data_IF_350197355875
#
_entry.id   IF_350197355875
#
_cell.length_a   1.000
_cell.length_b   1.000
_cell.length_c   1.000
_cell.angle_alpha   90.00
_cell.angle_beta   90.00
_cell.angle_gamma   90.00
#
_symmetry.space_group_name_H-M   'P 1'
#
loop_
_entity.id
_entity.type
_entity.pdbx_description
1 polymer ?
#
# COMPACT_ATOMS: atom_id res chain seq x y z
N UNK A 1 18.31 -15.56 61.64
CA UNK A 1 17.64 -14.66 60.74
C UNK A 1 18.09 -13.24 60.42
N UNK A 2 19.04 -13.65 59.33
CA UNK A 2 19.43 -12.27 58.64
C UNK A 2 19.47 -12.09 57.24
N UNK A 3 18.78 -13.85 56.38
CA UNK A 3 18.50 -13.61 55.29
C UNK A 3 17.26 -12.68 54.59
N UNK A 4 16.78 -12.53 54.98
CA UNK A 4 15.19 -12.00 54.90
C UNK A 4 15.19 -9.98 54.71
N UNK A 5 16.30 -9.37 55.28
CA UNK A 5 16.33 -8.02 55.52
C UNK A 5 16.84 -7.82 54.31
N UNK A 6 17.19 -8.20 53.35
CA UNK A 6 17.80 -7.56 51.87
C UNK A 6 16.41 -7.85 50.90
N UNK A 7 15.94 -9.27 50.99
CA UNK A 7 14.42 -9.03 50.32
C UNK A 7 13.79 -8.05 50.09
N UNK A 8 13.09 -7.28 51.43
CA UNK A 8 12.62 -6.28 51.83
C UNK A 8 13.00 -4.94 51.29
N UNK A 9 14.58 -4.81 50.93
CA UNK A 9 14.54 -3.67 50.50
C UNK A 9 14.60 -3.41 48.76
N UNK A 10 14.68 -4.69 48.10
CA UNK A 10 14.38 -4.92 46.43
C UNK A 10 13.32 -4.86 46.35
N UNK A 11 11.89 -4.94 46.76
CA UNK A 11 10.41 -4.99 46.82
C UNK A 11 10.42 -3.49 47.06
N UNK A 12 10.47 -2.47 47.21
CA UNK A 12 10.80 -1.33 47.91
C UNK A 12 11.40 -0.03 46.71
N UNK A 13 12.07 -0.71 45.74
CA UNK A 13 12.64 0.18 44.53
C UNK A 13 11.81 0.07 43.38
N UNK A 14 10.78 -0.92 43.07
CA UNK A 14 9.86 -0.48 42.25
C UNK A 14 8.42 0.35 41.95
N UNK A 15 8.84 1.42 43.26
CA UNK A 15 8.33 2.35 43.51
C UNK A 15 8.78 4.09 43.48
N UNK A 16 8.99 3.95 42.84
CA UNK A 16 10.21 5.48 42.68
C UNK A 16 10.62 5.93 40.92
N UNK A 17 9.80 5.78 39.96
CA UNK A 17 9.48 6.51 39.16
C UNK A 17 8.26 6.73 38.42
N UNK A 18 7.47 7.43 38.91
CA UNK A 18 6.52 8.32 39.08
C UNK A 18 7.28 9.83 39.03
N UNK A 19 8.19 9.66 37.55
CA UNK A 19 8.34 11.07 36.65
C UNK A 19 6.97 11.27 35.69
N UNK A 20 6.29 11.55 36.26
CA UNK A 20 5.24 12.36 35.32
C UNK A 20 5.53 12.36 33.44
N UNK A 21 5.62 11.76 33.34
CA UNK A 21 6.16 11.64 31.43
C UNK A 21 4.55 11.28 30.90
N UNK A 22 4.02 12.27 30.65
CA UNK A 22 2.51 12.25 29.60
C UNK A 22 1.79 10.57 29.76
N UNK A 23 1.13 10.43 30.01
CA UNK A 23 0.39 9.13 30.25
C UNK A 23 -0.21 9.05 28.94
N UNK A 24 -0.41 10.60 28.45
CA UNK A 24 -1.32 10.02 27.08
C UNK A 24 0.24 9.63 25.77
N UNK A 25 1.46 9.67 26.11
CA UNK A 25 2.31 9.71 24.79
C UNK A 25 2.77 7.84 24.97
N UNK A 26 2.80 7.45 25.68
CA UNK A 26 2.87 5.98 26.36
C UNK A 26 1.82 5.50 25.93
N UNK A 27 0.54 5.64 25.96
CA UNK A 27 -0.47 5.10 25.60
C UNK A 27 -0.99 5.29 23.91
N UNK A 28 -0.51 6.06 23.18
CA UNK A 28 -0.49 6.07 21.75
C UNK A 28 0.85 5.41 21.08
N UNK A 29 1.91 5.47 22.03
CA UNK A 29 2.64 4.40 21.34
C UNK A 29 1.93 3.08 21.29
N UNK A 30 1.76 2.31 22.36
CA UNK A 30 1.16 1.19 22.21
C UNK A 30 -0.11 1.22 21.51
N UNK A 31 -1.01 2.02 21.39
CA UNK A 31 -1.86 2.25 20.77
C UNK A 31 -1.47 1.65 19.45
N UNK A 32 -0.57 2.30 18.88
CA UNK A 32 0.32 2.30 17.29
C UNK A 32 0.63 0.90 17.00
N UNK A 33 1.61 0.31 17.91
CA UNK A 33 1.98 -0.76 17.66
C UNK A 33 1.28 -1.84 17.79
N UNK A 34 0.37 -1.83 18.86
CA UNK A 34 -1.03 -3.05 18.42
C UNK A 34 -1.48 -2.61 16.95
N UNK A 35 -1.59 -1.81 16.68
CA UNK A 35 -2.36 -1.18 15.17
C UNK A 35 -1.46 -1.86 13.98
N UNK A 36 0.02 -1.57 14.09
CA UNK A 36 1.23 -2.15 13.39
C UNK A 36 1.13 -3.41 12.93
N UNK A 37 0.89 -4.25 14.28
CA UNK A 37 0.63 -5.55 14.41
C UNK A 37 -0.41 -6.32 14.20
N UNK A 38 -1.50 -5.49 13.72
CA UNK A 38 -2.89 -6.19 13.49
C UNK A 38 -2.49 -5.91 11.89
N UNK A 39 -1.56 -4.67 11.52
CA UNK A 39 -2.23 -5.20 9.59
C UNK A 39 -1.00 -5.34 9.51
N UNK A 40 0.36 -6.07 10.34
CA UNK A 40 1.20 -6.97 9.62
C UNK A 40 0.56 -8.69 9.45
N UNK A 41 -0.01 -8.87 10.97
CA UNK A 41 -1.02 -10.12 11.08
C UNK A 41 -1.87 -10.28 9.53
N UNK A 42 -2.88 -9.55 9.70
CA UNK A 42 -4.15 -9.22 8.21
C UNK A 42 -3.13 -9.51 6.72
N UNK A 43 -1.90 -8.98 6.54
CA UNK A 43 -1.37 -9.28 5.50
C UNK A 43 -1.00 -10.59 5.35
N UNK A 44 -0.19 -10.84 6.05
CA UNK A 44 0.56 -12.32 6.21
C UNK A 44 -0.10 -13.21 6.72
N UNK A 45 -1.65 -13.23 6.92
CA UNK A 45 -2.47 -14.17 6.72
C UNK A 45 -3.34 -14.42 4.79
N UNK A 46 -2.39 -13.86 3.93
CA UNK A 46 -3.67 -14.01 2.73
C UNK A 46 -2.17 -14.99 2.12
N UNK A 47 -1.20 -15.12 2.37
CA UNK A 47 -0.31 -16.06 2.00
C UNK A 47 -1.49 -17.94 2.40
N UNK A 48 -2.00 -17.93 2.77
CA UNK A 48 -2.94 -19.01 2.58
C UNK A 48 -4.36 -19.12 2.19
N UNK A 49 -4.55 -17.83 1.73
CA UNK A 49 -6.01 -17.53 0.95
C UNK A 49 -6.37 -17.63 -0.35
N UNK A 50 -5.01 -18.42 -0.94
CA UNK A 50 -5.19 -18.56 -2.59
C UNK A 50 -4.75 -16.99 -3.17
N UNK A 51 -3.75 -16.13 -2.61
CA UNK A 51 -2.85 -15.06 -3.30
C UNK A 51 -1.77 -15.41 -3.51
N UNK A 52 -1.22 -15.01 -4.81
CA UNK A 52 -0.07 -15.46 -5.07
C UNK A 52 0.93 -13.71 -4.49
N UNK A 53 2.35 -14.09 -4.25
CA UNK A 53 3.25 -13.58 -3.75
C UNK A 53 4.03 -12.88 -4.77
N UNK A 54 4.02 -11.24 -5.01
CA UNK A 54 4.91 -11.23 -6.16
C UNK A 54 5.73 -9.39 -5.62
N UNK A 55 6.94 -9.87 -5.58
CA UNK A 55 7.94 -9.50 -4.92
C UNK A 55 8.14 -8.07 -5.37
N UNK A 56 9.07 -6.88 -4.86
CA UNK A 56 9.43 -5.56 -5.55
C UNK A 56 10.90 -5.99 -6.02
N UNK A 57 10.54 -5.49 -7.53
CA UNK A 57 12.24 -5.72 -8.19
C UNK A 57 13.21 -5.04 -7.19
N UNK A 58 13.04 -4.27 -6.18
CA UNK A 58 14.03 -3.75 -5.22
C UNK A 58 14.50 -4.27 -4.06
N UNK A 59 13.68 -5.54 -3.57
CA UNK A 59 13.61 -6.29 -2.38
C UNK A 59 13.16 -5.91 -1.18
N UNK A 60 12.59 -4.65 -1.67
CA UNK A 60 12.28 -3.98 -0.31
C UNK A 60 10.45 -4.49 0.51
N UNK A 61 9.82 -5.43 -0.02
CA UNK A 61 8.54 -5.98 -0.03
C UNK A 61 8.24 -6.93 -0.94
N UNK A 62 6.89 -7.11 -0.90
CA UNK A 62 5.98 -7.83 -2.03
C UNK A 62 4.80 -7.25 -1.06
N UNK A 63 3.82 -7.47 -2.21
CA UNK A 63 2.44 -7.76 -2.53
C UNK A 63 1.37 -8.70 -2.61
N UNK A 64 0.72 -9.40 -1.92
CA UNK A 64 -0.54 -10.20 -2.24
C UNK A 64 -1.38 -10.17 -3.09
N UNK A 65 -1.73 -10.47 -4.29
CA UNK A 65 -2.75 -10.58 -5.79
C UNK A 65 -3.33 -11.56 -5.72
N UNK A 66 -4.75 -11.27 -5.63
CA UNK A 66 -5.58 -12.35 -6.24
C UNK A 66 -6.90 -12.34 -7.65
N UNK A 67 -6.36 -12.70 -8.47
CA UNK A 67 -7.13 -12.75 -10.08
C UNK A 67 -8.44 -12.85 -9.44
N UNK A 68 -9.11 -11.54 -9.51
CA UNK A 68 -10.65 -11.83 -9.69
C UNK A 68 -11.34 -11.43 -11.21
N UNK A 69 -10.53 -11.20 -12.43
CA UNK A 69 -11.44 -11.69 -13.75
C UNK A 69 -9.92 -11.10 -14.37
N UNK A 70 -9.85 -12.29 -15.32
CA UNK A 70 -9.23 -11.92 -16.56
C UNK A 70 -9.15 -11.87 -17.83
N UNK A 71 -8.37 -10.78 -17.81
CA UNK A 71 -8.10 -10.06 -19.20
C UNK A 71 -7.57 -10.95 -20.51
N UNK A 72 -6.87 -10.74 -21.81
CA UNK A 72 -6.49 -10.62 -22.87
C UNK A 72 -5.41 -9.99 -23.64
N UNK A 73 -5.78 -8.61 -23.12
CA UNK A 73 -4.83 -7.98 -23.33
C UNK A 73 -3.40 -7.39 -23.45
N UNK A 74 -2.91 -6.34 -23.74
CA UNK A 74 -1.38 -6.16 -23.68
C UNK A 74 -1.06 -5.84 -22.36
N UNK A 75 0.15 -6.58 -22.02
CA UNK A 75 1.09 -6.37 -21.22
C UNK A 75 1.64 -5.41 -20.28
N UNK A 76 1.46 -4.79 -18.77
CA UNK A 76 1.65 -3.82 -18.94
C UNK A 76 3.66 -4.00 -18.12
N UNK A 77 4.62 -2.67 -18.26
CA UNK A 77 5.87 -2.71 -17.83
C UNK A 77 6.01 -1.76 -17.53
N UNK A 78 7.44 -1.55 -16.56
CA UNK A 78 7.85 -0.84 -15.56
C UNK A 78 7.55 0.82 -16.31
N UNK A 79 7.64 0.83 -17.92
CA UNK A 79 7.87 2.37 -18.35
C UNK A 79 6.16 2.64 -18.98
N UNK A 80 5.50 1.88 -18.79
CA UNK A 80 3.68 1.89 -19.52
C UNK A 80 3.11 3.37 -18.69
N UNK A 81 2.13 4.01 -19.83
CA UNK A 81 1.27 4.28 -19.41
C UNK A 81 0.00 3.50 -18.95
N UNK A 82 -0.89 3.57 -18.36
CA UNK A 82 -1.95 2.69 -17.89
C UNK A 82 -3.36 3.76 -17.16
N UNK A 83 -4.33 3.06 -17.83
CA UNK A 83 -6.03 3.43 -17.84
C UNK A 83 -6.40 2.50 -16.51
N UNK A 84 -6.65 2.81 -15.33
CA UNK A 84 -7.24 2.09 -14.21
C UNK A 84 -8.40 2.35 -14.13
N UNK A 85 -9.61 1.45 -13.41
CA UNK A 85 -10.39 1.69 -12.59
C UNK A 85 -9.82 1.07 -11.28
N UNK A 86 -10.30 1.69 -9.81
CA UNK A 86 -10.23 0.94 -8.97
C UNK A 86 -10.46 1.39 -7.44
N UNK A 87 -10.72 1.12 -6.37
CA UNK A 87 -11.35 0.81 -4.86
C UNK A 87 -10.20 0.51 -3.74
N UNK A 88 -9.71 1.55 -3.27
CA UNK A 88 -9.02 1.31 -2.01
C UNK A 88 -9.49 1.31 -0.90
N UNK A 89 -9.08 0.89 0.10
CA UNK A 89 -9.72 0.26 1.29
C UNK A 89 -8.60 -0.09 2.59
N UNK A 90 -8.87 0.63 3.48
CA UNK A 90 -8.17 -0.40 4.45
C UNK A 90 -8.81 -1.74 5.06
N UNK A 91 -8.20 -2.23 5.75
CA UNK A 91 -8.05 -3.82 6.83
C UNK A 91 -9.78 -3.65 7.44
N UNK A 92 -9.99 -2.69 7.80
CA UNK A 92 -11.37 -2.57 8.61
C UNK A 92 -12.75 -2.80 7.13
N UNK A 93 -12.69 -2.72 6.24
CA UNK A 93 -13.16 -2.40 5.32
C UNK A 93 -13.99 -0.82 4.76
N UNK A 94 -13.22 0.51 5.39
CA UNK A 94 -13.14 1.69 5.59
C UNK A 94 -12.53 2.44 3.78
N UNK A 95 -12.95 2.53 2.72
CA UNK A 95 -12.60 3.14 1.98
C UNK A 95 -12.05 4.44 1.75
N UNK A 96 -11.34 4.91 1.43
CA UNK A 96 -10.70 6.11 1.49
C UNK A 96 -10.16 6.84 0.16
N UNK A 97 -10.11 6.06 -1.00
CA UNK A 97 -10.07 6.51 -2.34
C UNK A 97 -10.88 5.10 -3.40
N UNK A 98 -11.15 6.27 -4.54
CA UNK A 98 -11.67 5.34 -5.33
C UNK A 98 -11.94 5.94 -6.49
N UNK A 99 -11.41 5.48 -7.51
CA UNK A 99 -11.99 5.74 -9.02
C UNK A 99 -13.12 4.45 -10.33
N UNK A 100 -14.37 4.34 -10.04
CA UNK A 100 -15.16 3.27 -10.80
C UNK A 100 -15.23 3.17 -12.06
N UNK A 101 -15.87 2.50 -12.28
CA UNK A 101 -16.68 2.15 -13.78
C UNK A 101 -17.66 3.23 -13.71
N UNK A 102 -18.49 3.03 -13.07
CA UNK A 102 -19.72 3.93 -12.95
C UNK A 102 -19.47 5.65 -12.90
N UNK A 103 -18.41 5.72 -12.87
CA UNK A 103 -17.83 7.27 -12.94
C UNK A 103 -17.26 7.87 -14.27
N UNK A 104 -17.11 7.02 -14.98
CA UNK A 104 -17.05 6.91 -16.82
C UNK A 104 -15.34 7.33 -17.56
N UNK A 105 -14.77 8.22 -16.47
CA UNK A 105 -13.29 7.71 -16.55
C UNK A 105 -12.42 7.68 -15.73
N UNK A 106 -11.60 6.97 -16.23
CA UNK A 106 -10.29 6.19 -15.77
C UNK A 106 -9.56 7.07 -15.02
N UNK A 107 -8.80 6.55 -14.19
CA UNK A 107 -8.11 7.04 -13.81
C UNK A 107 -6.31 6.80 -14.38
N UNK A 108 -5.48 8.04 -14.65
CA UNK A 108 -4.62 7.80 -15.82
C UNK A 108 -2.89 8.10 -14.97
N UNK A 109 -2.19 6.46 -15.05
CA UNK A 109 -0.91 6.71 -14.44
C UNK A 109 -0.01 6.07 -15.05
N UNK A 110 1.24 6.23 -14.31
CA UNK A 110 2.31 5.37 -15.02
C UNK A 110 2.47 4.31 -14.21
N UNK A 111 3.31 3.30 -14.31
CA UNK A 111 3.87 2.16 -13.55
C UNK A 111 4.67 2.34 -12.58
N UNK A 112 5.67 3.21 -13.17
CA UNK A 112 6.87 3.80 -12.19
C UNK A 112 6.67 5.31 -12.36
N UNK A 113 6.75 5.97 -11.17
CA UNK A 113 6.75 7.14 -10.75
C UNK A 113 7.75 7.71 -11.60
N UNK A 114 9.06 7.66 -12.20
CA UNK A 114 9.78 7.67 -13.57
C UNK A 114 8.96 8.39 -14.69
N UNK A 115 8.21 7.78 -15.02
CA UNK A 115 7.58 8.09 -16.40
C UNK A 115 6.24 8.58 -16.23
N UNK A 116 6.15 9.12 -15.10
CA UNK A 116 5.09 9.83 -14.63
C UNK A 116 5.05 11.86 -15.45
N UNK A 117 4.27 11.44 -16.57
CA UNK A 117 3.92 12.98 -17.71
C UNK A 117 2.73 13.65 -17.64
N UNK A 118 2.47 14.20 -18.97
CA UNK A 118 1.34 14.96 -19.30
C UNK A 118 1.46 14.98 -21.01
N UNK A 119 0.85 14.25 -21.19
CA UNK A 119 0.81 13.86 -22.73
C UNK A 119 0.19 15.02 -23.21
N UNK A 120 -0.15 15.45 -24.32
CA UNK A 120 -0.79 16.27 -25.64
C UNK A 120 -0.77 15.34 -26.66
N UNK A 121 -2.22 15.37 -27.07
CA UNK A 121 -3.20 14.64 -28.53
C UNK A 121 -2.54 15.70 -29.47
N UNK A 122 -1.88 15.20 -30.47
CA UNK A 122 -1.75 16.11 -31.48
C UNK A 122 -2.69 16.93 -32.33
N UNK A 123 -3.85 15.70 -31.91
CA UNK A 123 -4.98 15.96 -33.13
C UNK A 123 -5.90 16.92 -32.66
N UNK A 124 -5.79 16.78 -31.33
CA UNK A 124 -7.03 17.22 -30.25
C UNK A 124 -6.57 18.30 -29.64
N UNK A 125 -5.40 18.13 -29.21
CA UNK A 125 -4.76 19.17 -28.05
C UNK A 125 -5.57 18.90 -26.87
N UNK A 126 -5.55 18.02 -26.15
CA UNK A 126 -6.27 17.54 -24.86
C UNK A 126 -4.67 16.91 -24.84
N UNK A 127 -5.25 17.30 -22.99
CA UNK A 127 -3.63 17.21 -22.35
C UNK A 127 -4.34 16.04 -21.23
N UNK A 128 -3.75 14.68 -21.47
CA UNK A 128 -3.95 13.87 -20.27
C UNK A 128 -2.27 13.41 -19.16
N UNK A 129 -2.68 13.84 -17.99
CA UNK A 129 -2.12 13.63 -17.15
C UNK A 129 -1.82 12.12 -16.35
N UNK A 130 -0.84 11.87 -16.54
CA UNK A 130 -0.37 10.76 -16.18
C UNK A 130 0.33 10.59 -14.54
N UNK A 131 -0.49 10.20 -13.23
CA UNK A 131 0.26 10.72 -12.30
C UNK A 131 0.97 9.52 -11.36
N UNK A 132 2.01 9.59 -10.50
CA UNK A 132 2.58 8.51 -10.19
C UNK A 132 2.07 8.15 -8.97
N UNK A 133 2.13 6.50 -8.68
CA UNK A 133 1.59 5.71 -8.29
C UNK A 133 2.63 5.00 -6.46
N UNK A 134 2.06 4.96 -5.59
CA UNK A 134 2.74 3.98 -4.22
C UNK A 134 3.52 2.93 -5.18
N UNK A 135 4.92 2.18 -4.32
CA UNK A 135 5.50 0.89 -5.05
C UNK A 135 4.76 -0.20 -5.23
N UNK A 136 3.67 -0.27 -4.44
CA UNK A 136 2.70 -1.85 -4.48
C UNK A 136 1.87 -1.76 -5.46
N UNK A 137 1.22 -0.30 -5.98
CA UNK A 137 0.94 -0.21 -7.21
C UNK A 137 1.67 -0.87 -8.73
N UNK A 138 3.44 -0.02 -8.23
CA UNK A 138 4.25 -0.43 -9.84
C UNK A 138 4.43 -2.43 -9.61
N UNK A 139 4.60 -2.88 -7.99
CA UNK A 139 4.73 -4.09 -8.24
C UNK A 139 3.53 -4.57 -9.00
N UNK A 140 1.98 -4.35 -8.79
CA UNK A 140 1.13 -4.92 -8.77
C UNK A 140 0.38 -5.21 -10.23
N UNK A 141 0.83 -3.87 -11.02
CA UNK A 141 0.72 -3.06 -12.24
C UNK A 141 1.44 -4.02 -13.71
N UNK A 142 2.55 -4.35 -13.09
CA UNK A 142 3.61 -5.27 -13.87
C UNK A 142 3.02 -6.54 -14.22
N UNK A 143 2.39 -7.27 -13.42
CA UNK A 143 1.43 -8.32 -13.20
C UNK A 143 0.49 -8.65 -14.25
N UNK A 144 0.32 -7.51 -14.89
CA UNK A 144 -1.45 -7.67 -15.13
C UNK A 144 -1.57 -7.37 -16.60
N UNK A 145 -2.45 -7.99 -17.75
CA UNK A 145 -2.70 -7.24 -19.03
C UNK A 145 -3.54 -6.58 -19.02
N UNK A 146 -3.78 -5.99 -19.86
CA UNK A 146 -5.42 -5.54 -20.40
C UNK A 146 -6.74 -6.28 -19.75
N UNK A 147 -7.28 -5.60 -19.21
CA UNK A 147 -8.57 -6.27 -18.67
C UNK A 147 -8.38 -7.31 -17.49
N UNK A 148 -7.31 -7.52 -16.94
CA UNK A 148 -7.31 -7.88 -15.54
C UNK A 148 -8.09 -7.15 -14.88
N UNK A 149 -8.92 -7.81 -13.51
CA UNK A 149 -9.00 -7.17 -12.44
C UNK A 149 -8.66 -7.97 -11.37
N UNK A 150 -7.53 -7.71 -10.31
CA UNK A 150 -7.02 -8.06 -9.07
C UNK A 150 -7.28 -7.42 -7.77
N UNK A 151 -7.38 -7.77 -6.42
CA UNK A 151 -7.73 -7.51 -5.22
C UNK A 151 -6.08 -7.42 -5.26
N UNK A 152 -5.72 -6.71 -4.63
CA UNK A 152 -4.21 -6.56 -4.15
C UNK A 152 -4.26 -5.83 -2.58
N UNK A 153 -3.34 -6.80 -1.88
CA UNK A 153 -2.83 -6.22 -0.70
C UNK A 153 -1.64 -5.77 -0.60
N UNK A 154 -1.42 -4.53 -0.19
CA UNK A 154 0.20 -3.76 -0.33
C UNK A 154 -0.24 -3.28 1.06
N UNK A 155 1.37 -3.67 1.70
CA UNK A 155 1.96 -3.59 2.98
C UNK A 155 2.54 -2.51 3.06
N UNK A 156 2.45 -1.66 4.28
CA UNK A 156 2.62 -0.39 4.69
C UNK A 156 4.41 0.43 4.11
N UNK A 157 5.05 -0.59 3.83
CA UNK A 157 6.67 -0.37 3.23
C UNK A 157 6.48 -0.18 1.75
N UNK A 158 5.26 -0.36 0.90
CA UNK A 158 5.18 0.10 -0.17
C UNK A 158 4.17 0.64 -0.71
N UNK A 159 3.77 1.15 0.15
CA UNK A 159 2.72 2.03 0.62
C UNK A 159 2.86 3.45 0.77
N UNK A 160 2.22 4.16 2.60
CA UNK A 160 2.66 5.42 3.01
C UNK A 160 3.38 5.03 4.24
N UNK A 161 3.61 4.48 4.45
CA UNK A 161 4.85 4.19 5.43
C UNK A 161 4.37 4.26 6.93
N UNK A 162 5.43 4.35 7.82
CA UNK A 162 5.26 4.88 9.08
C UNK A 162 4.40 6.13 9.30
N UNK A 163 4.36 6.87 8.48
CA UNK A 163 3.35 8.21 8.99
C UNK A 163 2.37 8.18 8.12
N UNK A 164 1.76 7.48 7.68
CA UNK A 164 0.50 7.25 6.67
C UNK A 164 0.22 8.37 5.67
N UNK A 165 -0.91 8.78 5.12
CA UNK A 165 -1.39 10.01 4.12
C UNK A 165 -2.34 10.21 4.45
N UNK A 166 -2.93 12.03 4.78
CA UNK A 166 -4.13 12.21 5.12
C UNK A 166 -4.93 11.40 5.84
N UNK A 167 -6.02 10.53 5.62
CA UNK A 167 -7.13 9.76 6.38
C UNK A 167 -6.50 8.52 6.54
N UNK A 168 -5.73 8.05 5.82
CA UNK A 168 -4.75 6.40 6.17
C UNK A 168 -4.09 6.72 7.35
N UNK A 169 -4.00 5.88 8.18
CA UNK A 169 -2.88 5.63 9.79
C UNK A 169 -1.73 5.07 8.82
N UNK A 170 -0.19 5.58 10.02
CA UNK A 170 1.12 5.10 9.48
C UNK A 170 0.78 3.93 10.00
N UNK A 171 1.58 2.61 8.98
CA UNK A 171 1.39 1.73 9.36
C UNK A 171 0.52 0.47 8.76
N UNK A 172 -0.67 1.38 7.45
CA UNK A 172 -1.65 0.61 7.21
C UNK A 172 -1.21 -0.28 6.14
N UNK A 173 -1.81 -1.46 6.22
CA UNK A 173 -1.99 -2.29 4.92
C UNK A 173 -2.96 -1.96 4.44
N UNK A 174 -2.98 -1.86 2.86
CA UNK A 174 -3.94 -0.51 2.26
C UNK A 174 -4.37 -2.12 1.15
N UNK A 175 -5.74 -2.22 0.71
CA UNK A 175 -6.47 -3.44 0.00
C UNK A 175 -7.07 -2.09 -1.36
N UNK A 176 -6.27 -2.83 -2.55
CA UNK A 176 -7.02 -2.33 -3.61
C UNK A 176 -7.67 -3.16 -4.41
N UNK A 177 -8.98 -3.25 -4.79
CA UNK A 177 -9.15 -3.80 -6.04
C UNK A 177 -8.45 -3.13 -7.18
N UNK A 178 -7.98 -3.22 -8.53
CA UNK A 178 -7.69 -2.62 -9.20
C UNK A 178 -7.94 -3.07 -10.92
N UNK A 179 -8.95 -2.78 -11.81
CA UNK A 179 -9.32 -2.88 -12.79
C UNK A 179 -8.61 -2.72 -13.90
N UNK A 180 -7.65 -3.14 -15.02
CA UNK A 180 -6.66 -2.49 -15.60
C UNK A 180 -7.12 -2.31 -17.19
N UNK A 181 -7.72 -1.20 -17.55
CA UNK A 181 -8.51 -1.06 -18.79
C UNK A 181 -7.78 -0.44 -20.03
N UNK A 182 -6.26 0.24 -20.12
CA UNK A 182 -5.70 0.04 -21.21
C UNK A 182 -4.11 0.39 -20.64
N UNK A 183 -3.35 0.17 -21.90
CA UNK A 183 -1.61 0.06 -21.40
C UNK A 183 -1.11 0.35 -23.15
N UNK A 184 -0.83 1.86 -22.60
CA UNK A 184 -0.10 2.34 -23.87
C UNK A 184 1.25 2.75 -23.32
N UNK A 185 2.17 1.38 -23.92
CA UNK A 185 3.45 1.13 -24.02
C UNK A 185 4.34 2.51 -25.17
N UNK A 186 4.97 3.11 -24.17
CA UNK A 186 5.60 4.16 -24.69
C UNK A 186 6.85 3.31 -25.42
N UNK A 187 7.12 3.70 -26.45
CA UNK A 187 8.18 3.48 -27.33
C UNK A 187 9.60 4.58 -27.13
N UNK A 188 9.94 3.97 -25.71
CA UNK A 188 11.22 4.38 -25.31
C UNK A 188 11.05 6.01 -25.02
N UNK A 189 11.97 6.01 -23.74
CA UNK A 189 12.65 7.62 -23.65
C UNK A 189 14.03 7.35 -23.99
N UNK A 190 14.91 7.12 -24.90
CA UNK A 190 16.48 6.85 -24.84
C UNK A 190 16.81 8.54 -25.63
N UNK A 191 17.96 8.89 -24.10
CA UNK A 191 18.76 10.24 -24.10
C UNK A 191 17.90 11.13 -23.17
#
# INVERSE_FOLDING_TARGET
MKKYLHIALMLFCVLAVSSCKDDDDDKKAVEQEAYKLEQEAAFQAKINEGYEKWASEDNDGFVFAKLIKKGDGKQAYFNSLVSVYYKGSLTDGTVFDQKLLEDGTPFNCAVSPYYSTTITDPVTSVKTQYGSVITGWGVALQHMVEGDKYEVWIPQQLAYGANGSGSIPGYSTLIFEIELVSVDVQAVKPS
#
